data_IF_257410421973
#
_entry.id   IF_257410421973
#
_cell.length_a   1.000
_cell.length_b   1.000
_cell.length_c   1.000
_cell.angle_alpha   90.00
_cell.angle_beta   90.00
_cell.angle_gamma   90.00
#
_symmetry.space_group_name_H-M   'P 1'
#
loop_
_entity.id
_entity.type
_entity.pdbx_description
1 polymer ?
#
# COMPACT_ATOMS: atom_id res chain seq x y z
N UNK A 1 2.62 5.04 0.44
CA UNK A 1 2.80 3.44 0.78
C UNK A 1 1.92 2.34 -0.40
N UNK A 2 1.14 2.83 -0.37
CA UNK A 2 -0.09 1.55 -0.81
C UNK A 2 0.52 0.90 -2.75
N UNK A 3 1.28 1.73 -3.25
CA UNK A 3 2.04 1.34 -4.68
C UNK A 3 3.10 1.06 -4.44
N UNK A 4 4.01 1.67 -4.00
CA UNK A 4 5.37 1.64 -3.88
C UNK A 4 5.94 0.41 -2.92
N UNK A 5 5.05 0.08 -1.61
CA UNK A 5 5.14 -1.00 -1.55
C UNK A 5 5.01 -2.64 -1.98
N UNK A 6 4.81 -2.17 -3.28
CA UNK A 6 4.75 -3.25 -4.22
C UNK A 6 5.85 -3.28 -4.96
N UNK A 7 5.76 -4.90 -5.85
CA UNK A 7 6.84 -4.78 -6.92
C UNK A 7 6.37 -4.61 -8.23
N UNK A 8 7.03 -4.39 -9.07
CA UNK A 8 6.58 -4.39 -10.74
C UNK A 8 6.62 -5.22 -11.17
N UNK A 9 5.26 -5.60 -12.21
CA UNK A 9 5.59 -7.07 -12.62
C UNK A 9 4.40 -6.36 -14.22
N UNK A 10 5.09 -7.29 -14.91
CA UNK A 10 4.96 -6.90 -16.61
C UNK A 10 3.01 -6.94 -16.38
N UNK A 11 2.50 -5.85 -17.17
CA UNK A 11 1.13 -6.44 -17.34
C UNK A 11 0.72 -6.72 -19.03
N UNK A 12 -0.64 -7.49 -18.60
CA UNK A 12 -1.39 -7.64 -20.12
C UNK A 12 -1.66 -7.01 -21.27
N UNK A 13 -1.09 -5.66 -21.73
CA UNK A 13 -1.33 -4.55 -22.00
C UNK A 13 -0.20 -4.51 -23.50
N UNK A 14 -1.15 -4.88 -24.51
CA UNK A 14 -0.29 -5.43 -25.78
C UNK A 14 0.85 -4.27 -25.95
N UNK A 15 0.13 -3.02 -25.86
CA UNK A 15 0.81 -1.67 -26.22
C UNK A 15 1.77 -1.10 -25.45
N UNK A 16 1.62 -1.43 -23.78
CA UNK A 16 2.70 -0.55 -23.06
C UNK A 16 2.41 -1.83 -21.76
N UNK A 17 2.93 -3.15 -22.20
CA UNK A 17 3.10 -4.09 -21.50
C UNK A 17 4.57 -3.76 -20.29
N UNK A 18 5.29 -2.59 -20.52
CA UNK A 18 6.69 -2.30 -19.69
C UNK A 18 6.10 -1.20 -18.78
N UNK A 19 5.18 -0.49 -18.70
CA UNK A 19 4.12 0.43 -18.00
C UNK A 19 4.54 0.74 -16.71
N UNK A 20 4.71 -0.28 -16.44
CA UNK A 20 4.93 -0.13 -14.53
C UNK A 20 6.68 -0.02 -14.03
N UNK A 21 6.84 0.10 -15.56
CA UNK A 21 8.92 0.38 -14.80
C UNK A 21 8.74 1.84 -15.00
N UNK A 22 8.16 2.39 -16.28
CA UNK A 22 8.03 4.04 -16.54
C UNK A 22 6.91 4.53 -15.23
N UNK A 23 6.13 3.93 -14.57
CA UNK A 23 5.32 4.15 -13.46
C UNK A 23 6.49 4.46 -12.21
N UNK A 24 7.33 3.33 -12.35
CA UNK A 24 8.34 3.72 -10.85
C UNK A 24 8.93 4.53 -11.30
N UNK A 25 9.55 4.71 -11.87
CA UNK A 25 11.41 6.03 -12.37
C UNK A 25 10.03 6.99 -12.44
N UNK A 26 9.04 7.17 -12.57
CA UNK A 26 8.22 8.44 -12.33
C UNK A 26 7.96 8.75 -10.65
N UNK A 27 7.99 8.32 -10.18
CA UNK A 27 8.03 8.13 -8.67
C UNK A 27 9.02 8.53 -7.94
N UNK A 28 10.51 7.57 -8.64
CA UNK A 28 11.35 7.66 -7.86
C UNK A 28 12.50 9.49 -7.94
N UNK A 29 11.61 9.68 -9.48
CA UNK A 29 11.88 11.03 -9.92
C UNK A 29 11.28 12.15 -8.47
N UNK A 30 9.70 11.49 -8.52
CA UNK A 30 9.08 12.67 -7.74
C UNK A 30 9.63 12.83 -6.55
N UNK A 31 9.81 11.49 -5.78
CA UNK A 31 10.12 11.65 -4.31
C UNK A 31 11.68 12.39 -4.42
N UNK A 32 12.31 11.41 -5.42
CA UNK A 32 13.83 12.62 -5.52
C UNK A 32 14.09 14.05 -5.63
N UNK A 33 12.87 14.49 -6.08
CA UNK A 33 12.66 15.91 -6.65
C UNK A 33 12.08 16.51 -5.33
N UNK A 34 10.97 15.81 -4.64
CA UNK A 34 10.40 16.39 -3.47
C UNK A 34 11.20 16.75 -2.12
N UNK A 35 12.06 15.48 -1.99
CA UNK A 35 13.43 15.65 -1.14
C UNK A 35 14.54 17.07 -1.25
N UNK A 36 14.70 16.71 -2.64
CA UNK A 36 16.03 18.24 -2.16
C UNK A 36 15.15 19.23 -2.44
N UNK A 37 13.85 19.56 -2.71
CA UNK A 37 13.46 20.82 -2.88
C UNK A 37 12.75 21.22 -1.71
N UNK A 38 12.51 19.73 -0.95
CA UNK A 38 12.48 19.92 1.10
C UNK A 38 10.74 20.12 0.88
N UNK A 39 9.92 19.94 0.02
CA UNK A 39 8.34 19.84 -0.40
C UNK A 39 7.82 18.45 0.43
N UNK A 40 6.77 18.83 1.25
CA UNK A 40 6.08 17.79 1.90
C UNK A 40 5.60 16.88 0.64
N UNK A 41 5.73 15.71 1.06
CA UNK A 41 4.78 14.34 0.25
C UNK A 41 3.82 13.87 1.14
N UNK A 42 2.33 14.48 1.30
CA UNK A 42 1.65 13.59 1.91
C UNK A 42 0.65 12.93 1.09
N UNK A 43 0.53 11.54 1.41
CA UNK A 43 -0.49 10.49 0.70
C UNK A 43 -1.99 10.42 1.59
N UNK A 44 -2.51 10.95 1.31
CA UNK A 44 -3.99 10.56 1.97
C UNK A 44 -5.17 9.90 1.00
N UNK A 45 -5.52 8.81 2.09
CA UNK A 45 -6.61 7.67 1.69
C UNK A 45 -7.11 7.47 2.24
N UNK A 46 -8.60 7.54 1.80
CA UNK A 46 -10.45 7.65 2.27
C UNK A 46 -10.56 5.88 2.88
N UNK A 47 -10.19 5.31 2.11
CA UNK A 47 -10.46 3.71 2.24
C UNK A 47 -9.62 3.14 2.27
N UNK A 48 -8.69 3.15 3.33
CA UNK A 48 -7.49 1.77 3.20
C UNK A 48 -8.14 0.55 3.40
N UNK A 49 -7.83 -0.35 2.74
CA UNK A 49 -7.97 -2.14 3.21
C UNK A 49 -6.24 -2.21 3.68
N UNK A 50 -5.58 -1.23 4.15
CA UNK A 50 -4.59 -2.08 4.65
C UNK A 50 -4.67 -2.50 6.63
N UNK A 51 -3.43 -2.91 7.04
CA UNK A 51 -3.87 -3.84 8.63
C UNK A 51 -2.26 -3.46 9.13
N UNK A 52 -1.61 -2.84 8.55
CA UNK A 52 -0.29 -2.33 9.10
C UNK A 52 -0.23 -1.92 10.88
N UNK A 53 -1.40 -1.20 11.47
CA UNK A 53 -1.69 -0.92 12.60
C UNK A 53 -1.95 -1.58 13.25
N UNK A 54 -2.91 -2.94 12.62
CA UNK A 54 -3.35 -4.78 13.47
C UNK A 54 -2.13 -5.20 13.44
N UNK A 55 -0.93 -5.41 12.13
CA UNK A 55 -0.21 -6.31 12.29
C UNK A 55 0.72 -5.64 13.20
N UNK A 56 1.46 -4.49 13.42
CA UNK A 56 2.00 -3.59 14.59
C UNK A 56 1.52 -3.86 16.09
N UNK A 57 0.08 -4.24 16.20
CA UNK A 57 -0.20 -4.36 17.58
C UNK A 57 -0.62 -6.24 18.00
N UNK A 58 -0.42 -6.77 17.00
CA UNK A 58 -0.42 -8.04 17.23
C UNK A 58 1.05 -8.69 17.34
N UNK A 59 1.65 -7.98 16.84
CA UNK A 59 3.55 -8.12 17.06
C UNK A 59 3.64 -7.92 18.87
N UNK A 60 3.44 -6.52 19.11
CA UNK A 60 3.48 -6.04 20.29
C UNK A 60 2.90 -7.22 20.93
N UNK A 61 1.80 -7.86 21.19
CA UNK A 61 1.14 -8.41 22.27
C UNK A 61 1.74 -9.73 22.02
N UNK A 62 2.10 -10.34 21.00
CA UNK A 62 2.97 -11.30 20.97
C UNK A 62 4.45 -11.40 21.94
N UNK A 63 5.03 -10.07 21.76
CA UNK A 63 6.57 -9.89 22.17
C UNK A 63 6.12 -9.72 23.82
N UNK A 64 5.25 -9.21 24.11
CA UNK A 64 4.97 -9.11 25.66
C UNK A 64 4.94 -10.93 25.93
N UNK A 65 3.98 -11.46 25.68
CA UNK A 65 3.33 -13.06 26.03
C UNK A 65 5.32 -13.30 26.00
N UNK A 66 5.94 -13.16 24.69
CA UNK A 66 7.32 -14.07 24.80
C UNK A 66 7.95 -13.33 26.23
N UNK A 67 7.80 -12.42 26.32
CA UNK A 67 8.65 -12.00 27.40
C UNK A 67 8.09 -12.30 28.78
N UNK A 68 6.94 -12.56 28.75
CA UNK A 68 6.12 -13.55 30.05
C UNK A 68 6.08 -14.75 30.07
N UNK A 69 6.97 -15.39 29.02
CA UNK A 69 7.36 -16.92 28.99
C UNK A 69 6.15 -17.74 28.28
N UNK A 70 4.72 -17.57 27.98
CA UNK A 70 3.92 -17.72 27.50
C UNK A 70 4.00 -18.19 26.11
N UNK A 71 4.88 -17.80 25.38
CA UNK A 71 5.52 -18.12 24.18
C UNK A 71 7.09 -18.41 24.03
N UNK A 72 7.30 -19.12 23.56
CA UNK A 72 8.80 -19.13 23.46
C UNK A 72 9.57 -18.53 22.32
N UNK A 73 8.83 -18.15 20.89
CA UNK A 73 9.59 -17.64 19.92
C UNK A 73 8.06 -17.03 19.17
N UNK A 74 7.77 -16.07 19.14
CA UNK A 74 6.73 -14.87 18.53
C UNK A 74 7.10 -14.71 17.26
N UNK A 75 8.90 -14.64 16.52
CA UNK A 75 9.53 -14.50 15.53
C UNK A 75 9.06 -15.41 14.43
N UNK A 76 8.69 -16.90 14.95
CA UNK A 76 8.68 -17.87 14.53
C UNK A 76 7.42 -17.77 14.02
N UNK A 77 6.66 -17.89 14.53
CA UNK A 77 4.82 -17.63 14.24
C UNK A 77 4.47 -16.38 13.39
N UNK A 78 4.90 -15.32 13.81
CA UNK A 78 4.58 -14.19 12.68
C UNK A 78 5.09 -14.45 11.22
N UNK A 79 6.08 -15.02 11.58
CA UNK A 79 7.45 -15.29 9.91
C UNK A 79 6.13 -16.21 9.67
N UNK A 80 6.04 -17.17 9.91
CA UNK A 80 4.93 -18.57 9.28
C UNK A 80 3.56 -18.02 8.89
N UNK A 81 3.00 -17.24 9.88
CA UNK A 81 1.80 -16.80 9.28
C UNK A 81 1.76 -15.92 7.78
N UNK A 82 2.81 -14.93 7.53
CA UNK A 82 3.00 -14.91 6.56
C UNK A 82 2.81 -15.68 5.00
N UNK A 83 4.39 -16.93 5.69
CA UNK A 83 4.82 -17.69 4.45
C UNK A 83 3.80 -18.78 3.89
N UNK A 84 3.39 -19.78 5.43
CA UNK A 84 2.66 -20.82 5.73
C UNK A 84 1.66 -20.76 6.39
N UNK A 85 0.11 -19.45 5.73
CA UNK A 85 -1.05 -19.98 6.61
C UNK A 85 -1.09 -20.63 7.67
N UNK A 86 -1.62 -22.41 6.92
CA UNK A 86 -2.02 -23.39 7.61
C UNK A 86 -1.12 -23.60 8.79
N UNK A 87 0.52 -23.89 8.74
CA UNK A 87 1.52 -24.16 9.16
C UNK A 87 1.28 -23.23 10.47
N UNK A 88 1.33 -21.89 10.22
CA UNK A 88 1.07 -20.99 11.37
C UNK A 88 -0.17 -20.89 12.61
N UNK A 89 -1.61 -21.61 11.75
CA UNK A 89 -2.52 -22.36 12.86
C UNK A 89 -1.50 -23.08 13.39
N UNK A 90 -1.50 -24.51 12.98
CA UNK A 90 -1.54 -25.31 13.39
C UNK A 90 -0.14 -25.39 14.26
N UNK A 91 0.91 -24.66 14.55
CA UNK A 91 1.59 -24.49 15.28
C UNK A 91 1.07 -23.44 16.53
N UNK A 92 0.14 -22.30 16.69
CA UNK A 92 -0.39 -21.55 17.07
C UNK A 92 -1.20 -22.73 17.68
N UNK A 93 -1.99 -23.69 17.69
CA UNK A 93 -3.07 -24.93 18.38
C UNK A 93 -2.38 -25.40 18.96
N UNK A 94 -0.57 -25.97 18.87
CA UNK A 94 0.06 -26.80 20.03
C UNK A 94 0.07 -26.01 21.06
N UNK A 95 0.00 -24.47 20.85
CA UNK A 95 0.30 -23.68 22.06
C UNK A 95 -0.62 -23.38 22.93
N UNK A 96 -1.88 -24.22 22.81
CA UNK A 96 -3.11 -24.51 23.70
C UNK A 96 -3.08 -23.12 24.57
N UNK A 97 -3.23 -21.63 23.42
CA UNK A 97 -3.44 -20.90 24.22
C UNK A 97 -4.61 -19.88 23.33
N UNK A 98 -5.85 -19.82 23.47
CA UNK A 98 -6.90 -19.55 22.38
C UNK A 98 -6.52 -17.81 22.12
N UNK A 99 -5.77 -17.24 22.84
CA UNK A 99 -5.56 -15.74 22.98
C UNK A 99 -4.35 -15.66 21.45
N UNK A 100 -3.35 -16.43 21.79
CA UNK A 100 -2.72 -16.68 20.41
C UNK A 100 -3.33 -17.14 19.35
N UNK A 101 -4.10 -18.27 19.38
CA UNK A 101 -4.50 -18.54 18.10
C UNK A 101 -5.81 -17.59 17.48
N UNK A 102 -6.32 -16.69 18.44
CA UNK A 102 -7.31 -15.84 18.02
C UNK A 102 -6.27 -14.54 16.91
N UNK A 103 -5.45 -14.28 17.69
CA UNK A 103 -4.12 -12.81 17.57
C UNK A 103 -3.46 -13.85 15.62
N UNK A 104 -3.54 -14.85 15.54
CA UNK A 104 -2.74 -15.29 14.50
C UNK A 104 -3.56 -15.78 13.25
N UNK A 105 -4.74 -15.74 13.85
CA UNK A 105 -6.29 -16.27 12.62
C UNK A 105 -6.63 -14.32 12.66
N UNK A 106 -6.28 -13.44 13.52
CA UNK A 106 -6.52 -11.86 13.08
C UNK A 106 -5.68 -11.20 12.22
N UNK A 107 -3.95 -12.01 12.21
CA UNK A 107 -2.93 -11.31 11.21
C UNK A 107 -3.33 -12.05 9.72
N UNK A 108 -4.09 -13.60 10.24
CA UNK A 108 -4.08 -14.08 8.48
C UNK A 108 -5.34 -13.41 7.79
N UNK A 109 -6.31 -13.06 8.20
CA UNK A 109 -7.83 -12.70 7.72
C UNK A 109 -7.35 -11.16 7.65
N UNK A 110 -6.73 -10.38 7.82
CA UNK A 110 -6.15 -9.13 7.40
C UNK A 110 -7.34 -8.14 7.52
N UNK A 111 -7.88 -8.15 8.63
CA UNK A 111 -8.70 -6.97 9.03
C UNK A 111 -8.84 -5.78 8.75
N UNK A 112 -9.53 -4.55 7.82
CA UNK A 112 -8.98 -3.50 7.51
C UNK A 112 -8.40 -2.55 9.05
N UNK A 113 -7.56 -2.14 8.98
CA UNK A 113 -6.87 -1.13 10.19
C UNK A 113 -8.90 -0.68 10.48
N UNK A 114 -9.39 0.46 9.79
CA UNK A 114 -10.57 1.11 9.59
C UNK A 114 -11.43 0.71 9.89
N UNK A 115 -11.66 -0.51 10.83
CA UNK A 115 -12.98 -1.37 11.35
C UNK A 115 -12.53 -1.48 12.76
N UNK A 116 -10.69 -1.66 13.13
CA UNK A 116 -10.25 -1.55 14.64
C UNK A 116 -10.85 -0.04 15.30
N UNK A 117 -10.13 1.16 14.51
CA UNK A 117 -10.49 2.08 14.58
C UNK A 117 -12.01 2.88 15.40
N UNK A 118 -12.81 2.38 14.18
CA UNK A 118 -14.23 2.71 14.30
C UNK A 118 -15.01 2.06 15.43
N UNK A 119 -14.54 0.82 16.22
CA UNK A 119 -14.97 -0.01 16.97
C UNK A 119 -14.15 0.60 18.16
N UNK A 120 -13.13 1.51 18.42
CA UNK A 120 -12.25 1.22 19.81
C UNK A 120 -12.09 2.94 19.80
N UNK A 121 -11.88 3.93 19.10
CA UNK A 121 -12.17 5.07 19.09
C UNK A 121 -13.30 6.02 20.19
N UNK A 122 -12.69 6.83 20.76
CA UNK A 122 -13.81 6.95 21.87
C UNK A 122 -14.03 8.41 21.62
N UNK A 123 -13.21 9.62 20.67
CA UNK A 123 -12.79 10.77 20.14
C UNK A 123 -11.84 10.44 18.81
N UNK A 124 -11.97 11.87 18.08
CA UNK A 124 -11.58 12.20 17.17
C UNK A 124 -9.99 12.06 17.58
N UNK A 125 -8.74 12.30 17.11
CA UNK A 125 -7.20 11.78 16.52
C UNK A 125 -6.78 11.18 15.48
N UNK A 126 -5.62 10.28 15.82
CA UNK A 126 -4.89 10.06 15.27
C UNK A 126 -4.27 8.27 15.76
N UNK A 127 -3.67 7.08 15.33
CA UNK A 127 -2.60 6.46 15.93
C UNK A 127 -1.75 6.81 15.76
N UNK A 128 -0.58 6.02 16.30
CA UNK A 128 1.00 6.11 16.73
C UNK A 128 0.96 5.58 15.07
N UNK A 129 1.96 6.53 15.06
CA UNK A 129 2.75 6.60 13.93
C UNK A 129 3.64 5.58 13.49
N UNK A 130 3.67 4.86 12.71
CA UNK A 130 4.36 3.83 12.15
C UNK A 130 5.22 4.16 10.94
N UNK A 131 6.89 3.39 11.09
CA UNK A 131 7.64 3.44 10.11
C UNK A 131 7.66 2.03 9.18
N UNK A 132 6.80 2.36 8.26
CA UNK A 132 6.85 1.39 7.19
C UNK A 132 7.62 0.91 6.24
N UNK A 133 8.18 -0.32 6.04
CA UNK A 133 8.73 -0.73 4.82
C UNK A 133 7.91 -1.54 4.02
N UNK A 134 8.72 -2.56 2.54
CA UNK A 134 8.13 -3.21 1.96
C UNK A 134 6.76 -4.27 2.68
N UNK A 135 6.31 -4.29 1.77
CA UNK A 135 5.19 -5.44 2.25
C UNK A 135 5.50 -6.91 2.56
N UNK A 136 5.54 -7.04 3.34
CA UNK A 136 6.19 -8.59 4.23
C UNK A 136 5.87 -9.69 3.33
N UNK A 137 5.08 -9.48 1.91
CA UNK A 137 4.41 -10.77 1.39
C UNK A 137 5.71 -10.30 0.24
N UNK A 138 6.13 -9.34 -0.27
CA UNK A 138 7.33 -8.81 -1.30
C UNK A 138 8.43 -9.06 -0.86
N UNK A 139 8.83 -8.98 0.64
CA UNK A 139 10.53 -9.56 1.31
C UNK A 139 11.19 -10.18 0.04
N UNK A 140 10.67 -11.11 -0.31
CA UNK A 140 11.78 -12.28 -1.36
C UNK A 140 12.04 -11.64 -2.46
N UNK A 141 11.03 -10.76 -2.86
CA UNK A 141 11.10 -10.42 -4.55
C UNK A 141 11.64 -9.26 -4.37
N UNK A 142 11.91 -8.20 -2.71
CA UNK A 142 12.88 -7.42 -2.90
C UNK A 142 14.35 -8.23 -2.41
N UNK A 143 14.50 -9.01 -1.89
CA UNK A 143 15.49 -9.89 -1.76
C UNK A 143 16.19 -10.37 -2.97
N UNK A 144 15.08 -10.98 -3.92
CA UNK A 144 15.88 -11.58 -5.60
C UNK A 144 16.26 -10.32 -6.14
N UNK A 145 15.76 -8.49 -5.95
CA UNK A 145 16.31 -7.44 -6.83
C UNK A 145 17.14 -7.14 -6.02
N UNK A 146 17.53 -7.16 -5.09
CA UNK A 146 18.96 -6.91 -4.18
C UNK A 146 20.06 -7.69 -4.66
N UNK A 147 19.91 -9.14 -4.77
CA UNK A 147 20.97 -10.59 -4.97
C UNK A 147 20.79 -10.16 -6.75
N UNK A 148 19.82 -10.05 -7.39
CA UNK A 148 20.11 -9.76 -8.90
C UNK A 148 18.96 -9.32 -9.83
N UNK A 149 19.10 -7.76 -9.71
CA UNK A 149 17.68 -6.99 -10.62
C UNK A 149 17.96 -7.98 -12.19
N UNK A 150 18.38 -8.01 -12.87
CA UNK A 150 18.25 -8.65 -13.79
C UNK A 150 17.73 -9.70 -14.22
N UNK A 151 18.19 -11.01 -13.58
CA UNK A 151 16.96 -12.13 -13.15
C UNK A 151 15.79 -11.95 -13.00
N UNK A 152 15.69 -10.98 -11.74
CA UNK A 152 14.16 -10.68 -11.55
C UNK A 152 13.84 -10.14 -12.78
N UNK A 153 14.67 -8.86 -13.59
CA UNK A 153 13.58 -8.70 -14.71
C UNK A 153 13.00 -9.01 -15.61
N UNK A 154 14.33 -10.06 -16.11
CA UNK A 154 13.55 -11.50 -16.64
C UNK A 154 12.75 -12.31 -16.45
N UNK A 155 12.56 -13.08 -15.02
CA UNK A 155 11.50 -13.44 -14.23
C UNK A 155 10.11 -12.88 -14.56
N UNK A 156 10.11 -11.41 -14.12
CA UNK A 156 8.70 -10.87 -14.33
C UNK A 156 8.18 -10.01 -15.38
N UNK A 157 9.15 -10.04 -16.60
CA UNK A 157 8.80 -9.50 -17.37
C UNK A 157 9.26 -10.48 -18.95
N UNK A 158 9.02 -11.46 -19.07
CA UNK A 158 9.16 -12.31 -19.97
C UNK A 158 9.05 -11.63 -21.17
N UNK A 159 8.20 -10.72 -21.93
CA UNK A 159 7.82 -10.20 -23.03
C UNK A 159 8.46 -9.89 -23.63
N UNK A 160 8.94 -7.98 -22.38
CA UNK A 160 9.66 -6.77 -22.31
C UNK A 160 11.34 -7.28 -22.37
N UNK A 161 11.80 -8.48 -21.76
CA UNK A 161 12.92 -8.84 -21.27
C UNK A 161 13.84 -9.18 -22.42
N UNK A 162 12.72 -9.55 -23.61
CA UNK A 162 13.46 -10.00 -24.88
C UNK A 162 14.48 -8.92 -25.50
N UNK A 163 14.27 -7.78 -25.04
CA UNK A 163 14.97 -6.73 -25.28
C UNK A 163 16.22 -6.18 -24.60
N UNK A 164 17.36 -6.63 -25.35
CA UNK A 164 18.55 -6.26 -24.12
C UNK A 164 18.48 -4.73 -23.34
N UNK A 165 18.07 -3.86 -24.35
CA UNK A 165 17.85 -2.56 -24.12
C UNK A 165 17.27 -2.16 -22.40
N UNK A 166 15.54 -2.81 -23.07
CA UNK A 166 15.10 -2.97 -21.58
C UNK A 166 15.24 -3.60 -20.27
N UNK A 167 15.72 -4.70 -20.40
CA UNK A 167 16.93 -5.11 -18.75
C UNK A 167 17.45 -4.39 -18.67
N UNK A 168 18.89 -3.81 -19.19
CA UNK A 168 19.67 -2.80 -19.20
C UNK A 168 18.76 -1.57 -18.06
N UNK A 169 18.13 -0.81 -18.47
CA UNK A 169 17.16 0.24 -17.94
C UNK A 169 16.16 0.03 -17.24
N UNK A 170 15.89 -1.38 -16.90
CA UNK A 170 14.27 -1.68 -15.59
C UNK A 170 15.18 -2.22 -14.89
N UNK A 171 16.51 -3.16 -15.23
CA UNK A 171 17.44 -3.23 -13.80
C UNK A 171 17.88 -2.42 -12.85
N UNK A 172 18.20 -0.85 -14.07
CA UNK A 172 18.64 0.32 -13.03
C UNK A 172 17.01 0.51 -11.96
N UNK A 173 16.42 0.37 -12.67
CA UNK A 173 14.90 1.30 -12.11
C UNK A 173 15.02 0.05 -11.04
N UNK A 174 14.71 -1.46 -11.07
CA UNK A 174 14.53 -2.06 -9.52
C UNK A 174 15.07 -2.09 -8.65
N UNK A 175 16.53 -1.66 -9.20
CA UNK A 175 17.72 -1.38 -7.91
C UNK A 175 17.08 -0.14 -7.07
N UNK A 176 16.73 1.06 -7.98
CA UNK A 176 16.79 1.96 -6.92
C UNK A 176 14.98 2.07 -6.53
N UNK A 177 14.21 1.20 -6.37
CA UNK A 177 13.26 0.53 -5.44
C UNK A 177 13.58 0.51 -4.72
N UNK A 178 14.61 -0.05 -3.91
CA UNK A 178 15.30 -0.70 -2.91
C UNK A 178 15.64 0.73 -2.00
N UNK A 179 16.19 1.68 -2.75
CA UNK A 179 16.42 3.01 -2.03
C UNK A 179 15.55 4.25 -2.11
N UNK A 180 14.26 3.74 -2.29
CA UNK A 180 13.05 4.68 -1.62
C UNK A 180 12.71 4.43 -0.34
N UNK A 181 12.23 5.78 0.00
CA UNK A 181 12.06 5.99 1.78
C UNK A 181 11.23 5.28 2.29
N UNK A 182 11.91 4.80 3.23
CA UNK A 182 10.49 4.15 3.87
C UNK A 182 9.50 5.17 4.27
N UNK A 183 8.44 4.57 4.42
CA UNK A 183 7.06 5.85 5.25
C UNK A 183 6.89 5.63 6.19
N UNK A 184 6.52 6.80 7.12
CA UNK A 184 5.76 6.79 8.19
C UNK A 184 4.28 7.03 8.15
N UNK A 185 3.30 6.46 8.31
CA UNK A 185 2.18 6.29 8.38
C UNK A 185 1.06 6.38 9.16
N UNK A 186 0.10 6.46 9.45
CA UNK A 186 -0.90 6.36 10.40
C UNK A 186 -2.16 6.56 10.07
N UNK A 187 -3.13 6.44 11.06
CA UNK A 187 -4.69 7.16 10.17
C UNK A 187 -4.79 7.74 11.23
N UNK A 188 -5.72 9.15 10.77
CA UNK A 188 -6.17 10.14 11.14
C UNK A 188 -7.37 10.31 10.89
N UNK A 189 -8.55 9.71 12.17
CA UNK A 189 -10.06 10.35 12.69
C UNK A 189 -9.65 11.57 12.87
N UNK A 190 -10.53 12.21 11.93
CA UNK A 190 -10.96 13.83 12.05
C UNK A 190 -12.04 14.09 13.22
N UNK A 191 -13.10 13.22 12.90
CA UNK A 191 -14.33 13.21 14.02
C UNK A 191 -14.88 12.12 13.91
N UNK A 192 -15.60 11.55 14.99
CA UNK A 192 -16.51 10.51 15.66
C UNK A 192 -17.38 9.87 14.81
N UNK A 193 -18.06 10.64 13.70
CA UNK A 193 -18.55 10.74 13.12
C UNK A 193 -18.04 10.33 11.10
N UNK A 194 -16.77 10.69 11.23
CA UNK A 194 -16.37 10.26 10.03
C UNK A 194 -15.55 8.82 9.99
N UNK A 195 -14.71 8.57 8.84
CA UNK A 195 -14.01 7.38 8.60
C UNK A 195 -12.73 7.77 8.37
N UNK A 196 -11.67 7.01 8.99
CA UNK A 196 -10.12 6.66 9.68
C UNK A 196 -9.70 7.08 8.01
N UNK A 197 -9.03 8.21 8.04
CA UNK A 197 -7.96 8.28 6.56
C UNK A 197 -6.74 7.73 6.86
N UNK A 198 -5.92 7.57 5.86
CA UNK A 198 -4.49 6.55 6.07
C UNK A 198 -3.68 7.98 5.74
N UNK A 199 -2.69 8.37 6.60
CA UNK A 199 -2.11 9.30 5.74
C UNK A 199 -0.54 8.60 5.99
N UNK A 200 0.39 8.62 4.64
CA UNK A 200 1.25 8.37 4.41
C UNK A 200 2.22 9.28 4.04
N UNK A 201 3.25 9.42 4.64
CA UNK A 201 4.57 10.53 4.84
C UNK A 201 6.14 9.71 4.43
N UNK A 202 6.90 9.87 3.57
CA UNK A 202 8.33 9.47 3.60
C UNK A 202 8.88 9.81 4.92
N UNK A 203 9.89 9.11 5.25
CA UNK A 203 11.01 9.07 6.52
C UNK A 203 11.33 10.30 6.75
N UNK A 204 12.25 10.17 4.65
CA UNK A 204 13.02 11.67 5.33
C UNK A 204 12.69 13.15 5.78
N UNK A 205 11.22 13.06 5.43
CA UNK A 205 10.50 14.19 6.14
C UNK A 205 10.18 14.29 7.33
N UNK A 206 10.98 13.59 7.90
CA UNK A 206 11.02 13.45 9.53
C UNK A 206 12.80 13.41 9.91
N UNK A 207 13.20 13.28 8.94
CA UNK A 207 14.79 13.01 9.08
C UNK A 207 15.13 11.95 9.56
N UNK A 208 14.32 10.77 9.05
CA UNK A 208 14.88 9.45 8.69
C UNK A 208 15.42 8.93 7.89
N UNK A 209 16.30 8.09 7.69
CA UNK A 209 17.01 7.72 6.64
C UNK A 209 16.66 6.27 6.17
N UNK A 210 15.95 5.76 7.00
CA UNK A 210 15.87 4.47 6.49
C UNK A 210 14.71 4.61 5.29
N UNK A 211 15.28 3.21 4.35
CA UNK A 211 14.50 2.81 3.38
C UNK A 211 13.97 1.83 3.10
N UNK A 212 13.12 1.90 2.26
CA UNK A 212 11.92 1.03 2.24
C UNK A 212 12.05 -0.81 2.23
N UNK A 213 13.57 -0.99 1.43
CA UNK A 213 14.34 -2.19 2.17
C UNK A 213 14.29 -2.56 3.33
N UNK A 214 14.69 -1.49 4.18
CA UNK A 214 15.61 -1.89 5.39
C UNK A 214 14.61 -2.32 6.79
N UNK A 215 13.25 -1.73 6.19
CA UNK A 215 12.24 -1.57 7.55
C UNK A 215 11.17 -3.16 7.26
N UNK A 216 11.32 -3.85 8.55
CA UNK A 216 10.32 -5.17 8.27
C UNK A 216 8.85 -5.31 8.81
N UNK A 217 8.78 -5.24 9.84
CA UNK A 217 7.71 -5.32 10.47
C UNK A 217 7.32 -3.82 10.80
N UNK A 218 6.07 -3.70 10.94
CA UNK A 218 5.76 -2.08 11.37
C UNK A 218 6.60 -1.91 12.62
N UNK A 219 6.50 -0.20 12.93
CA UNK A 219 7.87 0.20 14.24
C UNK A 219 6.82 1.05 14.51
N UNK A 220 6.97 1.40 15.77
CA UNK A 220 6.62 2.73 16.32
C UNK A 220 7.66 3.83 15.93
N UNK A 221 7.46 5.03 15.75
CA UNK A 221 8.11 6.48 15.54
C UNK A 221 7.55 7.49 16.36
N UNK A 222 8.48 8.10 17.07
CA UNK A 222 7.83 9.19 17.64
C UNK A 222 8.46 10.43 16.53
N UNK A 223 7.59 10.99 15.89
CA UNK A 223 7.79 12.39 15.40
C UNK A 223 6.65 13.46 15.62
N UNK A 224 7.40 14.64 15.31
CA UNK A 224 6.49 15.80 15.19
C UNK A 224 5.17 15.89 13.91
N UNK A 225 4.13 15.43 14.07
CA UNK A 225 3.00 15.85 13.09
C UNK A 225 2.49 16.95 13.17
N UNK A 226 2.87 18.21 13.97
CA UNK A 226 1.83 19.39 14.13
C UNK A 226 1.79 20.16 12.32
N UNK A 227 2.57 20.01 11.61
CA UNK A 227 2.76 20.57 10.44
C UNK A 227 1.44 20.12 9.52
N UNK A 228 1.48 18.77 9.70
CA UNK A 228 1.38 17.75 8.55
C UNK A 228 -0.52 17.54 9.06
N UNK A 229 -0.54 18.23 9.77
CA UNK A 229 -1.70 17.57 10.73
C UNK A 229 -2.31 19.16 10.59
N UNK A 230 -1.92 20.54 10.71
CA UNK A 230 -2.32 21.77 10.39
C UNK A 230 -2.68 21.45 8.85
N UNK A 231 -1.69 20.91 7.48
CA UNK A 231 -1.75 21.55 6.37
C UNK A 231 -3.07 20.01 6.17
N UNK A 232 -3.18 19.19 6.58
CA UNK A 232 -4.86 18.17 6.68
C UNK A 232 -6.11 19.13 6.82
N UNK A 233 -5.90 19.46 7.81
CA UNK A 233 -6.98 20.25 8.87
C UNK A 233 -7.33 21.47 7.70
N UNK A 234 -6.49 22.39 7.01
CA UNK A 234 -6.24 23.10 6.79
C UNK A 234 -7.43 22.93 5.02
N UNK A 235 -7.02 21.92 4.91
CA UNK A 235 -8.15 21.16 3.90
C UNK A 235 -9.49 20.43 4.27
N UNK A 236 -9.46 20.39 5.02
CA UNK A 236 -10.69 19.54 5.49
C UNK A 236 -12.10 19.99 5.92
N UNK A 237 -12.97 19.71 5.28
CA UNK A 237 -14.50 20.60 5.23
C UNK A 237 -15.47 19.73 5.60
N UNK A 238 -15.33 19.03 6.60
CA UNK A 238 -16.35 17.84 7.62
C UNK A 238 -16.88 16.57 6.30
N UNK A 239 -17.65 16.53 6.59
CA UNK A 239 -19.11 14.96 6.21
C UNK A 239 -19.31 15.35 4.61
N UNK A 240 -19.17 16.46 4.13
CA UNK A 240 -19.57 16.62 2.53
C UNK A 240 -18.27 16.83 1.78
N UNK A 241 -16.90 17.16 2.28
CA UNK A 241 -16.00 17.10 2.25
C UNK A 241 -14.70 16.62 2.92
N UNK A 242 -13.98 15.63 2.73
CA UNK A 242 -12.60 15.41 3.46
C UNK A 242 -11.39 15.93 3.02
N UNK A 243 -11.18 16.18 1.89
CA UNK A 243 -9.86 17.42 1.36
C UNK A 243 -10.16 17.86 0.30
N UNK A 244 -10.52 19.64 0.03
CA UNK A 244 -10.82 20.20 -1.14
C UNK A 244 -9.99 20.26 -1.93
N UNK A 245 -8.22 19.63 -2.03
CA UNK A 245 -7.82 20.01 -3.30
C UNK A 245 -7.66 18.50 -3.93
N UNK A 246 -7.93 17.60 -2.84
CA UNK A 246 -8.13 16.04 -3.67
C UNK A 246 -9.22 16.11 -4.33
N UNK A 247 -10.32 16.42 -4.14
CA UNK A 247 -12.11 16.66 -4.30
C UNK A 247 -11.51 17.15 -5.57
N UNK A 248 -10.83 18.41 -5.82
CA UNK A 248 -11.23 19.26 -6.66
C UNK A 248 -10.59 18.35 -7.57
N UNK A 249 -9.32 17.68 -7.79
CA UNK A 249 -8.37 16.70 -8.55
C UNK A 249 -9.24 15.63 -9.31
N UNK A 250 -10.04 14.82 -7.88
CA UNK A 250 -10.39 14.03 -8.31
C UNK A 250 -11.59 14.50 -9.42
N UNK A 251 -12.42 15.52 -9.67
CA UNK A 251 -13.31 15.83 -10.41
C UNK A 251 -13.07 16.53 -11.40
N UNK A 252 -11.74 16.63 -11.43
CA UNK A 252 -11.38 17.55 -13.00
C UNK A 252 -10.84 16.09 -13.73
N UNK A 253 -10.47 14.97 -13.32
CA UNK A 253 -9.73 14.00 -13.86
C UNK A 253 -10.87 12.54 -14.02
N UNK A 254 -12.42 12.65 -13.18
CA UNK A 254 -12.98 11.76 -13.32
C UNK A 254 -13.30 11.85 -14.73
N UNK A 255 -13.39 10.73 -15.29
CA UNK A 255 -14.24 10.95 -17.10
C UNK A 255 -15.82 10.58 -16.59
N UNK A 256 -16.59 12.14 -17.19
CA UNK A 256 -18.05 11.72 -17.04
C UNK A 256 -18.59 10.68 -18.12
N UNK A 257 -19.35 10.17 -17.28
CA UNK A 257 -20.75 9.56 -18.15
C UNK A 257 -20.75 10.17 -19.49
N UNK A 258 -21.43 11.15 -19.53
CA UNK A 258 -21.25 11.68 -20.69
C UNK A 258 -20.38 11.70 -21.69
N UNK A 259 -18.83 11.93 -21.34
CA UNK A 259 -17.99 11.45 -22.15
C UNK A 259 -17.62 10.25 -22.39
N UNK A 260 -17.89 9.52 -21.55
CA UNK A 260 -17.62 7.97 -21.70
C UNK A 260 -18.96 7.40 -23.10
N UNK A 261 -19.96 7.63 -23.03
CA UNK A 261 -20.90 7.41 -23.57
C UNK A 261 -20.92 7.98 -24.75
N UNK A 262 -20.71 9.24 -25.21
CA UNK A 262 -20.32 9.91 -26.24
C UNK A 262 -19.02 9.84 -27.25
N UNK A 263 -18.21 9.45 -26.58
CA UNK A 263 -16.46 9.36 -27.27
C UNK A 263 -16.62 8.07 -26.85
N UNK A 264 -16.13 7.51 -25.92
CA UNK A 264 -15.60 6.19 -25.64
C UNK A 264 -15.73 4.63 -25.94
N UNK A 265 -17.68 5.07 -25.44
CA UNK A 265 -18.35 3.86 -26.12
C UNK A 265 -18.40 3.67 -27.48
N UNK A 266 -18.53 4.64 -28.09
CA UNK A 266 -18.69 4.70 -29.89
C UNK A 266 -17.25 3.61 -30.08
N UNK A 267 -16.84 4.45 -29.83
CA UNK A 267 -15.02 4.12 -30.24
C UNK A 267 -14.65 2.28 -29.87
N UNK A 268 -15.30 1.86 -29.20
CA UNK A 268 -14.96 0.98 -28.49
C UNK A 268 -15.89 0.41 -29.33
N UNK A 269 -17.25 -0.08 -29.34
CA UNK A 269 -17.96 -0.69 -30.26
C UNK A 269 -18.10 -0.30 -31.87
N UNK A 270 -17.36 0.64 -32.21
CA UNK A 270 -16.41 0.67 -33.68
C UNK A 270 -15.30 -0.60 -33.73
N UNK A 271 -14.46 -0.28 -33.04
CA UNK A 271 -13.10 -1.48 -32.84
C UNK A 271 -13.61 -2.54 -32.67
N UNK A 272 -14.74 -2.91 -31.60
CA UNK A 272 -15.21 -4.39 -31.38
C UNK A 272 -16.33 -4.86 -32.48
N UNK A 273 -16.68 -4.12 -33.14
CA UNK A 273 -17.70 -4.27 -34.24
C UNK A 273 -18.90 -4.70 -33.50
N UNK A 274 -19.44 -4.07 -32.28
CA UNK A 274 -20.40 -5.08 -31.40
C UNK A 274 -20.98 -3.29 -31.01
N UNK A 275 -22.76 -2.99 -30.83
CA UNK A 275 -23.02 -2.24 -30.53
C UNK A 275 -23.80 -2.46 -28.91
N UNK A 276 -23.52 -1.85 -27.68
CA UNK A 276 -23.71 -2.07 -26.62
C UNK A 276 -24.80 -0.84 -26.03
N UNK A 277 -26.29 -2.17 -25.83
CA UNK A 277 -27.65 -0.58 -25.71
C UNK A 277 -27.30 0.21 -24.74
N UNK A 278 -27.53 1.59 -24.65
CA UNK A 278 -27.11 2.18 -23.00
C UNK A 278 -27.77 1.48 -22.14
N UNK A 279 -29.31 0.76 -22.43
CA UNK A 279 -30.08 0.41 -20.76
C UNK A 279 -29.95 -0.47 -20.16
N UNK A 280 -28.82 -0.15 -18.84
CA UNK A 280 -28.22 -0.73 -18.12
C UNK A 280 -27.28 -1.70 -18.50
N UNK A 281 -26.83 -1.96 -17.62
CA UNK A 281 -25.19 -2.67 -17.52
C UNK A 281 -24.92 -4.59 -16.90
N UNK A 282 -26.34 -4.76 -17.50
CA UNK A 282 -26.75 -6.02 -17.13
C UNK A 282 -26.85 -7.32 -18.03
N UNK A 283 -27.12 -6.63 -19.28
CA UNK A 283 -26.71 -7.33 -20.58
C UNK A 283 -26.43 -7.20 -21.80
N UNK A 284 -24.76 -7.67 -21.73
CA UNK A 284 -24.69 -7.83 -22.81
C UNK A 284 -24.95 -9.09 -23.64
N UNK A 285 -25.69 -9.13 -24.75
CA UNK A 285 -26.10 -10.42 -25.86
C UNK A 285 -25.19 -10.45 -26.66
N UNK A 286 -24.29 -11.51 -26.48
CA UNK A 286 -23.65 -12.14 -27.14
C UNK A 286 -24.58 -13.51 -28.26
N UNK A 287 -23.94 -13.31 -29.18
CA UNK A 287 -24.37 -14.60 -29.82
C UNK A 287 -23.78 -15.31 -29.41
#
# INVERSE_FOLDING_TARGET
YGRIAHIPIEINFVNNRAFMIKYFEAIITLFELCERKKVPLIGISKESRTSFFREFLIKEILNEMEKDGRIKDAGKLLSLALDDKRKAIDEAEKLQDETIIKLIEELIHRRPDFQLILNCANSAGYTTPLLLGASLRWRREYDRIARDPEEFVISRFPLSSRKEEFVRRASKIVREILNLPAIVSFHLLPSKNDTPMRIDIPAWFFGIKEKISEVGWPEAVNVELGEILRLISAGYCGLDNYNIWLSAVDFEVRLRREIFENLYLPKFEEIVGRFATPRGYRRVRFP
#
